data_IF_709569601381
#
_entry.id   IF_709569601381
#
_cell.length_a   1.000
_cell.length_b   1.000
_cell.length_c   1.000
_cell.angle_alpha   90.00
_cell.angle_beta   90.00
_cell.angle_gamma   90.00
#
_symmetry.space_group_name_H-M   'P 1'
#
loop_
_entity.id
_entity.type
_entity.pdbx_description
1 polymer ?
#
# COMPACT_ATOMS: atom_id res chain seq x y z
N UNK A 1 -3.08 24.83 -5.68
CA UNK A 1 -1.79 24.15 -4.78
C UNK A 1 -2.66 22.63 -4.89
N UNK A 2 -1.76 22.42 -5.62
CA UNK A 2 -2.23 20.53 -5.57
C UNK A 2 -1.42 19.79 -4.52
N UNK A 3 -2.45 19.18 -3.47
CA UNK A 3 -2.27 18.85 -2.09
C UNK A 3 -1.25 17.70 -2.29
N UNK A 4 -0.69 16.92 -2.41
CA UNK A 4 -0.12 15.69 -2.71
C UNK A 4 -0.64 14.76 -1.37
N UNK A 5 -2.05 14.73 -1.22
CA UNK A 5 -2.44 14.10 0.05
C UNK A 5 -2.08 12.27 -0.05
N UNK A 6 -0.90 11.81 1.00
CA UNK A 6 -1.32 10.36 1.44
C UNK A 6 -1.59 9.87 2.48
N UNK A 7 -2.93 9.12 1.82
CA UNK A 7 -3.40 8.39 3.34
C UNK A 7 -2.48 7.24 4.21
N UNK A 8 -2.00 7.30 5.19
CA UNK A 8 -1.56 5.75 5.44
C UNK A 8 -2.18 5.43 6.74
N UNK A 9 -2.08 4.04 7.82
CA UNK A 9 -1.99 3.90 8.58
C UNK A 9 -0.81 4.17 9.33
N UNK A 10 -0.90 3.95 10.88
CA UNK A 10 0.31 4.73 12.11
C UNK A 10 1.24 3.87 12.07
N UNK A 11 2.12 3.07 10.95
CA UNK A 11 2.80 2.56 11.04
C UNK A 11 4.27 3.16 11.30
N UNK A 12 5.20 2.45 12.70
CA UNK A 12 6.25 3.19 13.06
C UNK A 12 7.31 3.80 12.21
N UNK A 13 7.54 2.82 10.92
CA UNK A 13 8.14 3.71 9.96
C UNK A 13 8.03 5.03 9.38
N UNK A 14 6.58 5.21 9.37
CA UNK A 14 6.23 6.77 8.94
C UNK A 14 6.67 7.93 9.91
N UNK A 15 6.99 7.61 10.91
CA UNK A 15 7.25 8.27 11.91
C UNK A 15 8.33 8.74 12.25
N UNK A 16 9.64 7.42 11.37
CA UNK A 16 10.83 7.85 11.29
C UNK A 16 11.51 9.67 11.39
N UNK A 17 12.84 9.46 11.49
CA UNK A 17 13.33 11.03 11.53
C UNK A 17 13.74 11.57 10.00
N UNK A 18 13.94 10.12 9.62
CA UNK A 18 14.53 10.25 7.76
C UNK A 18 13.05 10.56 7.34
N UNK A 19 11.66 9.82 7.27
CA UNK A 19 10.79 10.37 6.68
C UNK A 19 9.97 11.72 7.15
N UNK A 20 10.50 11.82 8.27
CA UNK A 20 9.88 13.39 8.44
C UNK A 20 11.20 14.69 7.71
N UNK A 21 11.84 14.30 7.68
CA UNK A 21 13.32 15.07 6.95
C UNK A 21 12.61 15.43 5.44
N UNK A 22 12.67 13.83 5.13
CA UNK A 22 11.99 14.63 3.61
C UNK A 22 11.07 14.84 3.46
N UNK A 23 9.75 15.06 4.22
CA UNK A 23 8.59 15.15 4.28
C UNK A 23 8.48 16.49 4.11
N UNK A 24 9.58 17.09 4.81
CA UNK A 24 9.85 18.77 4.93
C UNK A 24 9.91 19.25 4.26
N UNK A 25 10.73 18.52 2.98
CA UNK A 25 10.89 19.62 1.61
C UNK A 25 9.73 18.94 0.42
N UNK A 26 9.33 17.81 0.60
CA UNK A 26 8.64 17.50 -0.40
C UNK A 26 7.29 18.81 -0.21
N UNK A 27 6.50 18.25 -1.91
CA UNK A 27 5.32 18.50 -1.38
C UNK A 27 3.98 17.31 -1.75
N UNK A 28 4.39 16.38 -0.69
CA UNK A 28 3.70 15.08 0.29
C UNK A 28 3.26 15.84 1.28
N UNK A 29 1.93 15.23 1.17
CA UNK A 29 1.27 15.81 3.20
C UNK A 29 0.47 14.43 3.51
N UNK A 30 1.10 13.65 4.41
CA UNK A 30 1.14 12.30 5.29
C UNK A 30 -0.41 13.02 6.08
N UNK A 31 -1.51 11.82 5.42
CA UNK A 31 -2.57 11.94 6.49
C UNK A 31 -2.82 10.67 7.34
N UNK A 32 -2.88 10.52 8.58
CA UNK A 32 -2.73 9.49 9.66
C UNK A 32 -4.37 9.25 9.58
N UNK A 33 -4.48 7.71 9.22
CA UNK A 33 -5.79 7.37 10.16
C UNK A 33 -6.04 7.46 11.61
N UNK A 34 -7.44 7.33 12.30
CA UNK A 34 -7.18 7.26 13.61
C UNK A 34 -6.85 6.07 13.75
N UNK A 35 -6.23 5.67 15.02
CA UNK A 35 -5.65 4.22 15.90
C UNK A 35 -6.69 3.07 15.66
N UNK A 36 -6.59 2.30 15.31
CA UNK A 36 -7.46 1.03 15.05
C UNK A 36 -8.97 0.86 14.25
N UNK A 37 -8.51 1.45 13.29
CA UNK A 37 -9.49 1.86 12.60
C UNK A 37 -9.40 1.86 10.84
N UNK A 38 -9.18 0.35 10.71
CA UNK A 38 -8.88 -0.57 10.05
C UNK A 38 -10.41 -0.70 8.75
N UNK A 39 -11.24 -0.30 9.15
CA UNK A 39 -12.46 0.21 8.28
C UNK A 39 -12.44 0.90 7.03
N UNK A 40 -10.94 2.23 7.67
CA UNK A 40 -10.84 3.32 6.90
C UNK A 40 -9.48 2.92 6.16
N UNK A 41 -8.98 1.91 6.39
CA UNK A 41 -7.93 1.35 5.68
C UNK A 41 -8.31 1.09 3.57
N UNK A 42 -8.31 1.68 3.39
CA UNK A 42 -8.47 1.28 1.71
C UNK A 42 -7.69 0.02 1.07
N UNK A 43 -6.36 0.07 1.15
CA UNK A 43 -4.77 -0.61 0.44
C UNK A 43 -5.24 -1.62 1.83
N UNK A 44 -5.54 -2.03 2.86
CA UNK A 44 -5.92 -2.91 3.43
C UNK A 44 -7.19 -4.00 3.15
N UNK A 45 -8.20 -3.12 2.49
CA UNK A 45 -9.61 -3.59 1.57
C UNK A 45 -9.15 -4.25 0.08
N UNK A 46 -7.81 -3.66 -0.47
CA UNK A 46 -7.46 -3.99 -1.89
C UNK A 46 -6.54 -4.98 -1.74
N UNK A 47 -5.99 -5.47 -0.74
CA UNK A 47 -4.93 -6.34 -0.48
C UNK A 47 -5.75 -7.31 -0.24
N UNK A 48 -6.60 -7.47 0.85
CA UNK A 48 -7.59 -8.77 1.12
C UNK A 48 -7.84 -9.02 -0.56
N UNK A 49 -8.58 -8.20 -1.35
CA UNK A 49 -8.78 -8.39 -2.77
C UNK A 49 -7.88 -9.38 -3.49
N UNK A 50 -6.18 -9.00 -3.86
CA UNK A 50 -5.24 -9.01 -3.80
C UNK A 50 -5.14 -10.48 -4.02
N UNK A 51 -4.89 -10.78 -2.18
CA UNK A 51 -4.85 -12.25 -1.71
C UNK A 51 -5.42 -13.57 -2.36
N UNK A 52 -6.98 -12.85 -2.64
CA UNK A 52 -7.59 -13.89 -3.23
C UNK A 52 -7.70 -13.80 -4.39
N UNK A 53 -7.02 -13.10 -5.23
CA UNK A 53 -7.08 -13.06 -6.68
C UNK A 53 -5.93 -14.02 -6.98
N UNK A 54 -4.66 -13.68 -6.62
CA UNK A 54 -3.43 -14.08 -7.02
C UNK A 54 -3.18 -15.15 -6.05
N UNK A 55 -3.32 -15.13 -4.99
CA UNK A 55 -2.57 -16.32 -4.12
C UNK A 55 -3.56 -17.74 -3.65
N UNK A 56 -4.41 -17.32 -3.44
CA UNK A 56 -5.88 -18.46 -3.36
C UNK A 56 -5.69 -19.40 -3.86
N UNK A 57 -5.50 -20.46 -3.60
CA UNK A 57 -4.94 -21.77 -3.77
C UNK A 57 -4.19 -22.38 -5.16
N UNK A 58 -3.22 -21.19 -5.34
CA UNK A 58 -2.15 -20.90 -5.76
C UNK A 58 -1.04 -21.17 -5.35
N UNK A 59 -0.10 -22.19 -5.97
CA UNK A 59 1.34 -22.12 -5.39
C UNK A 59 2.48 -21.82 -6.70
N UNK A 60 3.58 -20.59 -6.09
CA UNK A 60 3.87 -20.43 -7.23
C UNK A 60 5.68 -21.39 -6.84
N UNK A 61 6.08 -21.77 -8.10
CA UNK A 61 7.63 -22.33 -7.63
C UNK A 61 8.77 -21.46 -7.71
N UNK A 62 8.47 -20.28 -8.34
CA UNK A 62 9.24 -19.12 -8.17
C UNK A 62 9.05 -18.04 -8.25
N UNK A 63 10.23 -17.41 -7.78
CA UNK A 63 9.91 -15.61 -7.21
C UNK A 63 9.51 -15.15 -8.31
N UNK A 64 9.91 -15.50 -9.81
CA UNK A 64 9.44 -14.52 -11.24
C UNK A 64 7.80 -14.70 -11.51
N UNK A 65 7.69 -16.32 -11.20
CA UNK A 65 5.84 -16.80 -11.51
C UNK A 65 5.15 -16.12 -10.21
N UNK A 66 5.48 -15.84 -8.99
CA UNK A 66 5.00 -14.73 -8.70
C UNK A 66 4.78 -13.37 -8.88
N UNK A 67 5.91 -12.96 -9.20
CA UNK A 67 6.04 -11.63 -9.20
C UNK A 67 5.26 -10.96 -11.17
N UNK A 68 5.29 -12.32 -11.95
CA UNK A 68 4.72 -11.84 -13.27
C UNK A 68 2.96 -12.17 -12.82
N UNK A 69 2.72 -13.08 -11.55
CA UNK A 69 0.94 -13.29 -11.24
C UNK A 69 0.82 -11.58 -10.82
N UNK A 70 1.47 -11.11 -10.04
CA UNK A 70 0.96 -10.22 -9.43
C UNK A 70 1.26 -8.82 -10.28
N UNK A 71 1.66 -8.39 -11.16
CA UNK A 71 2.37 -7.66 -12.56
C UNK A 71 0.29 -7.58 -13.02
N UNK A 72 0.17 -9.43 -13.80
CA UNK A 72 -1.02 -9.29 -14.30
C UNK A 72 -2.14 -8.53 -13.79
N UNK A 73 -2.20 -9.01 -12.08
CA UNK A 73 -3.14 -8.66 -11.62
C UNK A 73 -3.34 -7.12 -12.02
N UNK A 74 -2.56 -6.47 -11.82
CA UNK A 74 -2.40 -4.42 -11.40
C UNK A 74 -2.09 -4.39 -12.58
N UNK A 75 -1.97 -5.03 -14.33
CA UNK A 75 -2.02 -4.77 -15.40
C UNK A 75 -3.82 -4.81 -15.77
N UNK A 76 -4.62 -6.18 -14.99
CA UNK A 76 -5.95 -6.16 -15.41
C UNK A 76 -7.07 -5.12 -14.09
N UNK A 77 -6.25 -4.48 -13.68
CA UNK A 77 -6.89 -3.39 -13.01
C UNK A 77 -7.73 -2.21 -13.92
N UNK A 78 -9.03 -2.39 -14.16
CA UNK A 78 -9.93 -1.59 -15.14
C UNK A 78 -9.80 0.07 -14.35
#
# INVERSE_FOLDING_TARGET
>A
MCDNRLICDNARYYHAQLVKGYLANSRIELVFLPPYAPNLNLIGRFWKFFKKTVLYERYYETFYQFKTACNNFFAGLD
#
